data_IF_225621935604
#
_entry.id   IF_225621935604
#
_cell.length_a   1.000
_cell.length_b   1.000
_cell.length_c   1.000
_cell.angle_alpha   90.00
_cell.angle_beta   90.00
_cell.angle_gamma   90.00
#
_symmetry.space_group_name_H-M   'P 1'
#
loop_
_entity.id
_entity.type
_entity.pdbx_description
1 polymer ?
#
# COMPACT_ATOMS: atom_id res chain seq x y z
N UNK A 1 -9.95 -4.51 -5.20
CA UNK A 1 -8.94 -5.11 -5.93
C UNK A 1 -8.79 -5.06 -7.27
N UNK A 2 -9.93 -5.29 -7.87
CA UNK A 2 -9.78 -5.17 -10.00
C UNK A 2 -9.62 -4.04 -10.16
N UNK A 3 -9.42 -2.54 -9.21
CA UNK A 3 -9.42 -1.35 -9.53
C UNK A 3 -8.29 -0.91 -9.10
N UNK A 4 -7.82 -1.46 -8.14
CA UNK A 4 -6.20 -1.09 -7.84
C UNK A 4 -4.97 -2.19 -8.88
N UNK A 5 -5.41 -3.30 -9.18
CA UNK A 5 -4.40 -3.66 -10.15
C UNK A 5 -4.81 -3.46 -11.30
N UNK A 6 -6.16 -3.18 -11.63
CA UNK A 6 -5.85 -1.88 -12.98
C UNK A 6 -4.97 -1.23 -13.10
N UNK A 7 -5.11 -0.36 -11.84
CA UNK A 7 -3.90 1.32 -11.83
C UNK A 7 -2.59 0.41 -12.25
N UNK A 8 -2.17 -0.83 -11.04
CA UNK A 8 -0.96 -0.94 -10.75
C UNK A 8 -0.54 -1.32 -12.52
N UNK A 9 -1.25 -2.35 -13.29
CA UNK A 9 -1.12 -3.15 -14.56
C UNK A 9 -0.63 -1.40 -15.26
N UNK A 10 -1.50 -0.57 -15.18
CA UNK A 10 -1.22 0.38 -16.21
C UNK A 10 -0.48 1.34 -15.88
N UNK A 11 0.21 1.58 -14.56
CA UNK A 11 1.38 2.11 -14.14
C UNK A 11 2.88 1.58 -14.36
N UNK A 12 2.62 -0.16 -14.61
CA UNK A 12 3.46 -0.65 -15.07
C UNK A 12 4.10 -0.38 -16.16
N UNK A 13 2.99 -0.84 -17.23
CA UNK A 13 2.88 -0.69 -18.31
C UNK A 13 3.55 0.53 -19.16
N UNK A 14 2.74 1.99 -18.61
CA UNK A 14 3.54 3.03 -18.76
C UNK A 14 4.94 3.18 -18.84
N UNK A 15 5.41 2.74 -17.81
CA UNK A 15 7.24 2.81 -17.11
C UNK A 15 7.83 1.73 -17.81
N UNK A 16 7.38 0.74 -18.98
CA UNK A 16 7.80 -0.23 -19.82
C UNK A 16 8.47 -1.30 -18.84
N UNK A 17 8.00 -1.34 -17.86
CA UNK A 17 8.27 -2.76 -17.12
C UNK A 17 8.01 -3.96 -18.28
N UNK A 18 8.75 -5.19 -17.84
CA UNK A 18 9.42 -5.99 -18.42
C UNK A 18 7.86 -6.99 -18.21
N UNK A 19 7.55 -8.29 -18.99
CA UNK A 19 5.85 -9.14 -18.78
C UNK A 19 6.22 -9.48 -17.10
N UNK A 20 7.10 -9.82 -16.92
CA UNK A 20 7.09 -10.64 -15.36
C UNK A 20 7.17 -9.38 -14.24
N UNK A 21 7.50 -7.82 -14.37
CA UNK A 21 7.09 -6.82 -13.22
C UNK A 21 5.73 -6.43 -13.75
N UNK A 22 5.10 -6.62 -14.90
CA UNK A 22 3.80 -6.04 -14.81
C UNK A 22 2.54 -7.06 -14.29
N UNK A 23 3.24 -8.79 -14.40
CA UNK A 23 2.56 -9.82 -13.48
C UNK A 23 2.59 -9.30 -12.42
N UNK A 24 3.51 -8.73 -11.52
CA UNK A 24 3.87 -8.89 -10.46
C UNK A 24 3.51 -7.97 -9.49
N UNK A 25 3.43 -6.64 -10.33
CA UNK A 25 2.24 -5.10 -9.83
C UNK A 25 1.15 -5.65 -9.91
N UNK A 26 0.62 -6.52 -10.95
CA UNK A 26 -0.86 -6.76 -10.92
C UNK A 26 -1.47 -7.95 -9.77
N UNK A 27 -0.70 -8.64 -9.48
CA UNK A 27 -0.44 -9.43 -8.55
C UNK A 27 -0.41 -8.89 -7.05
N UNK A 28 0.07 -7.71 -7.10
CA UNK A 28 0.33 -6.76 -5.63
C UNK A 28 -1.68 -6.22 -5.56
N UNK A 29 -2.19 -5.83 -6.51
CA UNK A 29 -2.97 -4.94 -6.84
C UNK A 29 -4.68 -6.19 -6.65
N UNK A 30 -3.94 -7.33 -6.47
CA UNK A 30 -5.28 -8.49 -6.13
C UNK A 30 -5.09 -9.30 -4.84
N UNK A 31 -3.59 -8.88 -4.68
CA UNK A 31 -3.13 -9.61 -3.30
C UNK A 31 -3.87 -8.77 -1.91
N UNK A 32 -3.53 -7.61 -2.29
CA UNK A 32 -3.55 -6.66 -0.68
C UNK A 32 -4.58 -6.73 -0.10
N UNK A 33 -5.80 -6.74 -0.19
CA UNK A 33 -6.93 -6.95 0.13
C UNK A 33 -7.52 -8.46 0.48
N UNK A 34 -6.71 -9.14 0.12
CA UNK A 34 -7.51 -10.82 -0.19
C UNK A 34 -8.21 -10.83 1.04
N UNK A 35 -7.78 -10.87 2.00
CA UNK A 35 -8.07 -11.62 3.18
C UNK A 35 -8.79 -10.04 4.02
N UNK A 36 -9.47 -9.06 3.42
CA UNK A 36 -9.97 -8.18 4.25
C UNK A 36 -11.30 -8.46 4.49
N UNK A 37 -12.08 -9.20 4.14
CA UNK A 37 -13.19 -9.04 4.70
C UNK A 37 -13.63 -10.62 5.53
N UNK A 38 -11.79 -11.15 5.94
CA UNK A 38 -11.98 -12.36 6.68
C UNK A 38 -12.21 -12.11 8.36
N UNK A 39 -13.31 -13.06 8.68
CA UNK A 39 -12.94 -12.70 10.51
C UNK A 39 -11.65 -12.21 10.58
N UNK A 40 -11.81 -11.56 11.96
CA UNK A 40 -10.34 -10.83 13.22
C UNK A 40 -9.98 -12.47 13.51
N UNK A 41 -11.22 -13.32 14.02
CA UNK A 41 -10.26 -14.66 14.76
C UNK A 41 -9.45 -15.77 13.51
N UNK A 42 -9.94 -15.34 12.80
CA UNK A 42 -8.66 -15.88 11.79
C UNK A 42 -7.74 -15.37 11.33
N UNK A 43 -7.69 -13.95 11.46
CA UNK A 43 -6.67 -13.16 10.97
C UNK A 43 -5.38 -13.25 12.10
N UNK A 44 -5.52 -12.85 13.37
CA UNK A 44 -4.58 -12.94 14.46
C UNK A 44 -3.99 -14.18 14.43
N UNK A 45 -4.08 -15.26 14.83
CA UNK A 45 -3.15 -16.17 14.58
C UNK A 45 -2.08 -16.05 13.58
N UNK A 46 -2.53 -15.20 12.13
CA UNK A 46 -1.62 -15.34 11.15
C UNK A 46 -0.80 -13.84 11.08
N UNK A 47 -0.69 -13.26 11.33
CA UNK A 47 -0.05 -12.06 11.62
C UNK A 47 1.39 -12.59 12.58
N UNK A 48 2.76 -11.99 11.62
CA UNK A 48 4.20 -11.83 12.65
C UNK A 48 3.74 -10.92 13.40
N UNK A 49 4.72 -10.81 14.07
CA UNK A 49 5.02 -10.85 15.74
C UNK A 49 4.89 -8.82 15.71
N UNK A 50 5.69 -8.14 15.03
CA UNK A 50 6.04 -6.99 14.68
C UNK A 50 4.34 -6.32 13.98
N UNK A 51 3.36 -7.09 13.38
CA UNK A 51 1.90 -6.75 13.59
C UNK A 51 0.86 -7.04 14.53
N UNK A 52 1.54 -7.71 15.31
CA UNK A 52 0.69 -7.91 16.42
C UNK A 52 0.00 -7.30 17.23
N UNK A 53 0.35 -5.90 17.11
CA UNK A 53 -0.23 -4.60 18.08
C UNK A 53 -1.44 -3.68 16.70
N UNK A 54 -1.29 -4.58 15.91
CA UNK A 54 -1.56 -3.62 14.80
C UNK A 54 -3.33 -3.55 15.16
N UNK A 55 -4.16 -2.72 15.13
CA UNK A 55 -5.97 -2.27 14.83
C UNK A 55 -6.13 -3.44 13.78
N UNK A 56 -7.36 -4.27 14.73
CA UNK A 56 -8.38 -5.11 13.48
C UNK A 56 -8.40 -5.09 11.98
N UNK A 57 -8.42 -3.42 11.94
CA UNK A 57 -9.24 -2.99 10.59
C UNK A 57 -7.92 -3.42 9.35
N UNK A 58 -6.54 -3.14 10.09
CA UNK A 58 -5.16 -3.31 9.57
C UNK A 58 -4.35 -4.80 9.69
N UNK A 59 -5.26 -5.83 10.16
CA UNK A 59 -4.27 -7.37 10.33
C UNK A 59 -4.58 -8.01 9.06
N UNK A 60 -5.25 -7.71 8.12
CA UNK A 60 -5.57 -8.48 6.48
C UNK A 60 -4.33 -8.29 5.77
N UNK A 61 -3.42 -7.40 5.66
CA UNK A 61 -2.27 -7.51 5.35
C UNK A 61 -1.08 -7.94 5.39
N UNK A 62 -0.27 -7.73 6.67
CA UNK A 62 -0.30 -8.99 7.27
C UNK A 62 -0.25 -10.60 7.08
N UNK A 63 -2.10 -10.96 7.28
CA UNK A 63 -1.98 -11.79 7.09
C UNK A 63 -2.13 -12.46 6.27
N UNK A 64 -2.00 -11.86 5.24
CA UNK A 64 -2.10 -12.06 3.42
C UNK A 64 -0.70 -12.26 3.24
N UNK A 65 0.18 -11.12 3.70
CA UNK A 65 2.06 -12.32 3.27
C UNK A 65 2.56 -13.10 3.81
N UNK A 66 1.73 -13.81 5.40
CA UNK A 66 2.60 -14.97 5.96
C UNK A 66 2.10 -15.98 5.22
N UNK A 67 0.52 -16.03 5.01
CA UNK A 67 -0.09 -17.08 4.15
C UNK A 67 0.55 -17.34 2.66
N UNK A 68 0.73 -16.26 2.17
CA UNK A 68 1.91 -16.43 0.61
C UNK A 68 2.80 -16.85 1.16
N UNK A 69 3.83 -16.36 2.40
CA UNK A 69 5.06 -16.96 2.49
C UNK A 69 5.05 -18.38 3.01
N UNK A 70 4.05 -18.90 4.25
CA UNK A 70 3.66 -20.27 3.88
C UNK A 70 3.20 -21.03 2.85
N UNK A 71 2.85 -20.49 1.52
CA UNK A 71 2.24 -21.27 0.55
C UNK A 71 4.10 -20.95 -0.31
N UNK A 72 5.03 -20.32 0.09
CA UNK A 72 6.34 -20.88 -0.95
C UNK A 72 6.54 -19.63 -1.80
N UNK A 73 5.86 -18.13 -1.10
CA UNK A 73 6.09 -16.87 -2.06
C UNK A 73 7.32 -16.37 -1.13
N UNK A 74 8.49 -16.41 -1.75
CA UNK A 74 10.46 -15.74 -1.50
C UNK A 74 9.89 -14.23 -2.26
N UNK A 75 9.07 -13.71 -3.04
CA UNK A 75 9.29 -12.24 -3.06
C UNK A 75 9.02 -11.40 -1.85
N UNK A 76 10.25 -11.30 -1.18
CA UNK A 76 10.20 -10.19 0.28
C UNK A 76 9.69 -8.58 -0.32
N UNK A 77 9.45 -8.34 -1.37
CA UNK A 77 9.39 -6.90 -1.76
C UNK A 77 7.56 -6.78 -1.87
N UNK A 78 6.84 -8.09 -2.72
CA UNK A 78 5.58 -8.10 -2.85
C UNK A 78 4.83 -8.27 -1.48
N UNK A 79 5.83 -9.21 -0.70
CA UNK A 79 5.01 -9.40 0.28
C UNK A 79 5.27 -8.67 1.41
N UNK A 80 6.09 -7.61 0.96
CA UNK A 80 5.80 -6.12 2.22
C UNK A 80 5.19 -4.94 1.61
N UNK A 81 4.71 -5.14 0.56
CA UNK A 81 3.77 -4.17 -0.62
C UNK A 81 2.33 -4.53 0.20
N UNK A 82 2.07 -5.99 -0.12
CA UNK A 82 1.25 -6.49 0.32
C UNK A 82 0.74 -6.37 2.01
N UNK A 83 1.47 -6.47 3.11
CA UNK A 83 1.40 -6.41 4.57
C UNK A 83 1.53 -4.92 4.95
N UNK A 84 2.32 -4.11 4.11
CA UNK A 84 1.89 -2.77 4.95
C UNK A 84 0.87 -2.07 4.02
N UNK A 85 0.63 -2.09 2.31
CA UNK A 85 0.02 -1.26 1.74
C UNK A 85 -1.18 -0.07 2.81
N UNK A 86 -1.79 -0.83 3.45
CA UNK A 86 -2.88 0.43 4.49
C UNK A 86 -2.02 1.22 5.20
N UNK A 87 -0.63 0.84 6.01
CA UNK A 87 0.24 1.80 6.56
C UNK A 87 1.22 3.00 6.23
N UNK A 88 1.93 2.14 4.98
CA UNK A 88 2.67 2.34 4.50
C UNK A 88 4.36 1.89 5.16
N UNK A 89 5.37 1.37 4.34
CA UNK A 89 6.60 1.24 4.96
C UNK A 89 7.78 1.85 5.00
N UNK A 90 8.75 2.27 5.78
CA UNK A 90 9.94 2.90 5.34
C UNK A 90 10.62 2.12 4.19
N UNK A 91 11.01 0.73 4.29
CA UNK A 91 11.47 -0.01 3.38
C UNK A 91 10.81 -0.47 2.03
N UNK A 92 9.96 0.40 1.84
CA UNK A 92 9.00 0.26 0.64
C UNK A 92 10.22 0.43 -0.75
N UNK A 93 9.77 -0.41 -1.75
CA UNK A 93 10.39 -0.35 -2.78
C UNK A 93 9.34 0.20 -4.03
N UNK A 94 9.65 0.62 -5.20
CA UNK A 94 8.32 0.76 -6.28
C UNK A 94 7.50 0.53 -5.90
N UNK A 95 7.28 -0.90 -5.87
CA UNK A 95 6.12 -1.55 -6.13
C UNK A 95 5.58 -1.61 -4.58
N UNK A 96 6.53 -1.09 -3.81
CA UNK A 96 5.45 -1.23 -2.28
C UNK A 96 4.86 0.30 -2.35
N UNK A 97 5.81 1.14 -2.58
CA UNK A 97 5.52 2.95 -2.78
C UNK A 97 4.04 2.51 -3.85
N UNK A 98 3.96 2.11 -4.81
CA UNK A 98 2.79 2.07 -6.02
C UNK A 98 1.66 1.60 -5.82
N UNK A 99 1.65 0.16 -4.80
CA UNK A 99 0.52 -0.43 -4.25
C UNK A 99 -0.08 0.26 -2.87
N UNK A 100 0.89 1.24 -2.55
CA UNK A 100 0.35 2.11 -1.36
C UNK A 100 -0.81 3.27 -1.58
N UNK A 101 0.01 3.76 -3.12
CA UNK A 101 -1.04 5.08 -3.34
C UNK A 101 -1.72 4.35 -4.53
N UNK A 102 -2.02 2.99 -5.23
CA UNK A 102 -2.69 2.86 -6.08
C UNK A 102 -4.17 2.12 -5.14
N UNK A 103 -4.08 1.90 -4.00
CA UNK A 103 -5.22 1.25 -2.78
C UNK A 103 -5.85 2.91 -2.58
N UNK A 104 -4.58 4.05 -1.93
CA UNK A 104 -5.56 5.31 -1.48
C UNK A 104 -5.82 5.91 -2.77
N UNK A 105 -5.27 6.16 -4.27
CA UNK A 105 -6.44 6.70 -5.07
C UNK A 105 -7.14 5.62 -6.11
N UNK A 106 -7.56 4.49 -5.73
CA UNK A 106 -8.62 3.95 -6.07
C UNK A 106 -10.21 4.77 -6.33
N UNK A 107 -10.11 4.26 -7.93
CA UNK A 107 -11.10 5.66 -9.01
C UNK A 107 -12.81 5.58 -7.82
N UNK A 108 -12.93 4.28 -7.18
CA UNK A 108 -14.19 4.47 -6.39
C UNK A 108 -14.55 4.98 -4.95
N UNK A 109 -12.83 5.57 -4.81
CA UNK A 109 -13.31 6.28 -3.28
C UNK A 109 -13.77 7.83 -3.34
N UNK A 110 -15.06 8.07 -2.82
CA UNK A 110 -15.61 9.20 -3.06
C UNK A 110 -14.91 10.82 -2.90
N UNK A 111 -14.15 10.45 -1.33
CA UNK A 111 -13.75 11.59 -1.12
C UNK A 111 -12.38 12.12 -1.70
N UNK A 112 -12.51 13.36 -1.78
CA UNK A 112 -11.83 14.64 -2.78
C UNK A 112 -11.61 13.52 -4.06
N UNK A 113 -12.62 13.23 -4.58
CA UNK A 113 -12.31 12.56 -6.27
C UNK A 113 -11.67 13.86 -7.04
N UNK A 114 -11.79 15.32 -7.33
CA UNK A 114 -11.05 15.96 -7.83
C UNK A 114 -9.42 16.19 -7.90
N UNK A 115 -9.32 16.08 -6.85
CA UNK A 115 -7.88 15.87 -6.31
C UNK A 115 -7.09 14.44 -6.39
N UNK A 116 -7.76 13.30 -5.78
CA UNK A 116 -7.04 12.01 -6.03
C UNK A 116 -6.78 11.50 -7.48
N UNK A 117 -7.92 12.64 -8.59
CA UNK A 117 -7.72 12.34 -10.37
C UNK A 117 -6.54 12.92 -10.76
N UNK A 118 -6.11 14.16 -10.36
CA UNK A 118 -5.00 14.58 -10.29
C UNK A 118 -4.02 14.02 -9.77
N UNK A 119 -3.83 13.38 -8.49
CA UNK A 119 -2.15 12.51 -8.14
C UNK A 119 -2.41 11.54 -9.31
N UNK A 120 -3.81 10.57 -9.53
CA UNK A 120 -3.32 10.02 -10.77
C UNK A 120 -3.14 10.21 -11.51
N UNK A 121 -3.19 11.31 -12.65
CA UNK A 121 -2.26 11.68 -13.59
C UNK A 121 -1.06 12.02 -13.94
N UNK A 122 -0.52 12.09 -12.30
CA UNK A 122 0.84 12.13 -12.09
C UNK A 122 1.60 10.79 -11.58
N UNK A 123 0.80 10.13 -11.97
CA UNK A 123 1.31 8.55 -11.58
C UNK A 123 1.79 7.90 -13.13
N UNK A 124 2.93 7.01 -13.21
CA UNK A 124 3.73 6.83 -12.25
C UNK A 124 4.95 7.90 -12.24
N UNK A 125 4.84 9.15 -12.51
CA UNK A 125 6.32 9.53 -13.24
C UNK A 125 6.86 10.49 -11.68
N UNK A 126 5.65 10.98 -11.12
CA UNK A 126 6.03 12.14 -9.70
C UNK A 126 5.74 10.65 -8.87
N UNK A 127 6.45 9.12 -8.68
CA UNK A 127 6.02 8.16 -7.35
C UNK A 127 6.28 8.86 -6.62
N UNK A 128 6.88 9.34 -5.78
CA UNK A 128 7.77 9.68 -4.31
C UNK A 128 6.77 11.10 -4.31
N UNK A 129 6.76 11.74 -5.08
CA UNK A 129 5.99 13.49 -4.73
C UNK A 129 4.38 12.60 -4.57
N UNK A 130 3.80 12.02 -5.22
CA UNK A 130 2.68 11.64 -5.15
C UNK A 130 2.32 10.96 -3.76
N UNK A 131 3.33 10.05 -3.38
CA UNK A 131 3.20 9.43 -1.80
C UNK A 131 3.36 10.11 -1.01
N UNK A 132 4.49 11.10 -1.17
CA UNK A 132 4.37 12.23 0.30
C UNK A 132 2.98 13.36 0.42
N UNK A 133 2.52 13.59 -0.76
CA UNK A 133 1.31 14.22 -0.66
C UNK A 133 -0.03 13.20 0.42
N UNK A 134 -0.08 12.20 -0.64
CA UNK A 134 -0.98 10.92 0.15
C UNK A 134 -0.71 11.02 1.87
N UNK A 135 0.49 10.96 2.35
CA UNK A 135 1.02 10.47 3.70
C UNK A 135 1.04 11.94 4.13
N UNK A 136 1.04 12.90 3.94
CA UNK A 136 0.76 14.19 4.37
C UNK A 136 -0.60 14.40 4.67
N UNK A 137 -1.83 14.06 3.64
CA UNK A 137 -2.56 13.99 4.06
C UNK A 137 -3.56 13.16 4.67
N UNK A 138 -3.09 12.07 4.96
CA UNK A 138 -3.26 11.18 6.03
C UNK A 138 -2.74 11.89 7.37
N UNK A 139 -1.98 12.02 7.11
CA UNK A 139 -1.50 12.37 8.62
C UNK A 139 -2.42 13.44 9.35
N UNK A 140 -2.37 14.41 8.55
CA UNK A 140 -3.36 15.44 8.50
C UNK A 140 -4.61 15.19 9.07
N UNK A 141 -4.99 14.18 8.66
CA UNK A 141 -6.89 13.52 9.21
C UNK A 141 -7.01 13.06 10.09
N UNK A 142 -5.31 12.45 10.41
CA UNK A 142 -5.61 11.83 11.87
C UNK A 142 -5.26 12.87 12.95
N UNK A 143 -4.57 13.86 12.98
CA UNK A 143 -4.46 14.96 14.08
C UNK A 143 -5.31 15.87 13.28
N UNK A 144 -5.89 16.10 12.44
CA UNK A 144 -7.55 16.63 12.84
C UNK A 144 -8.78 16.06 13.49
N UNK A 145 -8.56 14.51 13.74
CA UNK A 145 -9.63 13.70 14.16
C UNK A 145 -9.06 13.34 15.39
N UNK A 146 -7.88 14.38 16.28
CA UNK A 146 -7.09 13.68 17.66
C UNK A 146 -7.00 12.55 17.44
N UNK A 147 -6.71 11.67 16.20
CA UNK A 147 -5.95 10.48 16.22
C UNK A 147 -4.92 9.96 15.76
N UNK A 148 -4.37 9.27 16.76
CA UNK A 148 -3.17 8.68 16.94
C UNK A 148 -2.62 8.02 15.45
N UNK A 149 -1.80 8.36 14.62
CA UNK A 149 -0.74 8.41 13.50
C UNK A 149 0.22 7.16 13.88
N UNK A 150 0.02 6.09 12.34
CA UNK A 150 0.25 4.76 13.20
C UNK A 150 1.88 5.10 12.65
N UNK A 151 2.73 4.57 13.75
CA UNK A 151 4.12 4.53 13.86
C UNK A 151 4.65 4.34 11.98
N UNK A 152 4.61 2.91 11.56
CA UNK A 152 4.93 2.82 10.05
C UNK A 152 4.85 4.51 9.44
N UNK A 153 3.71 4.94 9.63
CA UNK A 153 3.18 5.93 8.37
C UNK A 153 4.07 7.04 9.08
N UNK A 154 4.94 7.25 10.07
CA UNK A 154 5.36 8.02 10.42
C UNK A 154 6.74 8.01 9.61
N UNK A 155 7.29 6.67 10.05
CA UNK A 155 8.79 6.29 9.34
C UNK A 155 8.48 6.38 7.97
N UNK A 156 7.52 6.04 7.18
CA UNK A 156 7.76 5.91 5.74
C UNK A 156 7.22 7.68 5.33
N UNK A 157 7.27 8.52 6.34
CA UNK A 157 6.70 9.82 5.78
C UNK A 157 8.31 10.38 5.81
N UNK A 158 9.17 9.93 6.80
CA UNK A 158 10.20 11.03 7.56
C UNK A 158 11.18 10.09 6.24
N UNK A 159 11.20 8.50 5.83
CA UNK A 159 12.10 8.02 4.56
C UNK A 159 11.93 9.03 3.12
N UNK A 160 10.37 9.66 2.94
CA UNK A 160 9.98 10.15 1.71
C UNK A 160 10.28 11.83 1.65
N UNK A 161 10.79 12.46 3.13
CA UNK A 161 11.02 13.73 2.88
C UNK A 161 13.03 14.02 3.07
N UNK A 162 13.37 13.06 3.70
CA UNK A 162 14.60 12.80 4.15
C UNK A 162 15.53 12.52 2.07
N UNK A 163 15.10 11.74 2.05
CA UNK A 163 15.47 11.25 0.36
C UNK A 163 15.04 12.80 -0.93
N UNK A 164 14.70 13.52 -0.34
CA UNK A 164 14.41 14.51 -1.26
C UNK A 164 15.15 15.66 -1.52
N UNK A 165 16.29 15.69 -0.51
CA UNK A 165 17.56 16.30 -0.54
C UNK A 165 18.57 16.60 -1.80
#
# INVERSE_FOLDING_TARGET
>A
MARVAGLLRGWAEERGLPPEEIARWTAAGWLHDALRDAPRAELRPLVPADAAAFPDPLLHGPAVAERLRAEGVGDEALLRAVAYHSVGHPDFDVLGLATFCADFLEPGRRFRPRWRAGLRRRMPDDLDAVAREIVAARIRHHLEGARSVHPRTVELWNRLVEGSG
#
